data_IF_565966026983
#
_entry.id   IF_565966026983
#
_cell.length_a   1.000
_cell.length_b   1.000
_cell.length_c   1.000
_cell.angle_alpha   90.00
_cell.angle_beta   90.00
_cell.angle_gamma   90.00
#
_symmetry.space_group_name_H-M   'P 1'
#
loop_
_entity.id
_entity.type
_entity.pdbx_description
1 polymer ?
#
# COMPACT_ATOMS: atom_id res chain seq x y z
N UNK A 1 -17.68 7.31 6.80
CA UNK A 1 -16.45 7.74 7.11
C UNK A 1 -15.76 9.12 6.16
N UNK A 2 -15.11 10.27 6.80
CA UNK A 2 -14.14 11.24 5.63
C UNK A 2 -12.83 11.32 6.07
N UNK A 3 -12.25 10.59 5.21
CA UNK A 3 -10.72 10.60 5.17
C UNK A 3 -10.14 12.19 4.97
N UNK A 4 -9.81 12.55 6.13
CA UNK A 4 -9.04 14.23 5.90
C UNK A 4 -7.35 14.25 5.01
N UNK A 5 -7.50 13.99 3.89
CA UNK A 5 -6.22 13.59 3.34
C UNK A 5 -4.97 15.16 3.05
N UNK A 6 -5.94 15.88 3.99
CA UNK A 6 -4.96 17.19 4.07
C UNK A 6 -3.65 17.04 5.54
N UNK A 7 -4.36 15.71 6.34
CA UNK A 7 -3.21 15.07 7.60
C UNK A 7 -2.47 14.20 7.07
N UNK A 8 -2.52 13.77 5.44
CA UNK A 8 -2.02 12.48 5.43
C UNK A 8 -0.09 12.31 5.32
N UNK A 9 -0.17 13.81 4.69
CA UNK A 9 1.61 14.23 5.10
C UNK A 9 1.80 13.49 6.54
N UNK A 10 1.53 14.62 7.56
CA UNK A 10 1.85 13.73 9.05
C UNK A 10 2.02 12.58 9.32
N UNK A 11 0.63 12.18 9.10
CA UNK A 11 0.19 11.18 9.62
C UNK A 11 1.64 9.60 8.93
N UNK A 12 2.03 9.92 7.66
CA UNK A 12 3.09 9.25 6.60
C UNK A 12 4.29 9.28 7.57
N UNK A 13 4.81 10.51 7.73
CA UNK A 13 6.26 11.11 8.15
C UNK A 13 6.05 10.42 9.49
N UNK A 14 4.93 10.31 10.45
CA UNK A 14 5.04 9.73 11.71
C UNK A 14 5.30 7.83 11.51
N UNK A 15 5.27 7.51 11.15
CA UNK A 15 5.77 6.14 10.15
C UNK A 15 7.07 5.90 9.39
N UNK A 16 7.80 7.04 9.30
CA UNK A 16 9.17 7.09 8.48
C UNK A 16 9.72 5.84 8.71
N UNK A 17 10.53 6.00 10.42
CA UNK A 17 11.17 4.72 10.89
C UNK A 17 10.61 3.25 10.74
N UNK A 18 9.71 3.49 10.36
CA UNK A 18 9.46 1.82 10.15
C UNK A 18 9.05 1.10 8.57
N UNK A 19 8.72 2.38 7.95
CA UNK A 19 8.73 2.27 6.81
C UNK A 19 9.93 2.27 5.72
N UNK A 20 10.95 2.81 6.03
CA UNK A 20 12.60 2.95 6.35
C UNK A 20 12.80 1.27 6.72
N UNK A 21 12.42 0.85 7.92
CA UNK A 21 13.46 -0.67 8.21
C UNK A 21 12.77 -1.36 7.53
N UNK A 22 11.39 -1.46 6.91
CA UNK A 22 10.57 -2.27 5.12
C UNK A 22 12.12 -2.13 4.02
N UNK A 23 12.48 -0.78 3.82
CA UNK A 23 13.59 -0.73 2.69
C UNK A 23 14.74 -1.31 3.36
N UNK A 24 15.05 -1.34 4.51
CA UNK A 24 16.26 -1.88 4.87
C UNK A 24 16.64 -3.35 5.83
N UNK A 25 14.93 -3.95 5.52
CA UNK A 25 14.69 -5.42 5.82
C UNK A 25 14.92 -5.41 7.19
N UNK A 26 14.95 -4.44 8.53
CA UNK A 26 15.06 -4.46 9.54
C UNK A 26 13.82 -4.88 9.71
N UNK A 27 12.30 -4.31 9.40
CA UNK A 27 11.50 -4.50 9.72
C UNK A 27 10.59 -5.92 8.60
N UNK A 28 9.88 -6.38 9.25
CA UNK A 28 9.00 -7.32 8.58
C UNK A 28 7.83 -6.46 7.66
N UNK A 29 7.48 -7.38 6.66
CA UNK A 29 6.50 -6.69 5.60
C UNK A 29 5.78 -7.92 4.92
N UNK A 30 4.82 -8.08 4.70
CA UNK A 30 3.98 -9.23 3.98
C UNK A 30 3.63 -8.84 2.74
N UNK A 31 3.58 -7.86 2.50
CA UNK A 31 3.65 -7.15 1.16
C UNK A 31 5.11 -7.27 0.32
N UNK A 32 6.56 -6.97 0.84
CA UNK A 32 7.58 -6.90 0.96
C UNK A 32 7.90 -8.86 0.36
N UNK A 33 7.57 -9.39 1.34
CA UNK A 33 7.75 -10.79 1.31
C UNK A 33 6.90 -11.05 -0.36
N UNK A 34 5.63 -10.86 -0.03
CA UNK A 34 4.77 -11.29 -1.24
C UNK A 34 5.57 -10.78 -2.63
N UNK A 35 5.84 -9.55 -2.90
CA UNK A 35 6.48 -8.96 -3.85
C UNK A 35 8.17 -9.79 -4.29
N UNK A 36 8.50 -10.46 -3.55
CA UNK A 36 9.80 -10.71 -3.66
C UNK A 36 9.50 -12.34 -4.37
N UNK A 37 8.73 -13.07 -3.57
CA UNK A 37 7.96 -14.34 -4.06
C UNK A 37 7.41 -14.13 -5.54
N UNK A 38 6.68 -13.25 -5.64
CA UNK A 38 6.29 -13.61 -7.42
C UNK A 38 7.63 -12.79 -7.97
N UNK A 39 8.50 -11.87 -7.67
CA UNK A 39 9.99 -11.84 -8.42
C UNK A 39 10.69 -13.22 -9.01
N UNK A 40 11.01 -14.15 -7.50
CA UNK A 40 11.50 -15.39 -7.77
C UNK A 40 10.90 -16.44 -8.30
N UNK A 41 9.43 -16.50 -8.29
CA UNK A 41 8.81 -17.47 -9.00
C UNK A 41 8.86 -16.85 -10.46
N UNK A 42 8.42 -15.84 -11.06
CA UNK A 42 8.63 -15.45 -12.44
C UNK A 42 9.24 -14.83 -12.99
N UNK A 43 10.44 -14.36 -12.29
CA UNK A 43 11.53 -13.61 -12.93
C UNK A 43 10.91 -12.27 -13.11
N UNK A 44 12.13 -10.98 -13.55
CA UNK A 44 11.61 -9.62 -13.40
C UNK A 44 10.99 -9.55 -14.83
N UNK A 45 10.98 -10.28 -15.77
CA UNK A 45 10.00 -9.87 -16.47
C UNK A 45 8.88 -10.36 -16.97
N UNK A 46 8.69 -11.26 -16.01
CA UNK A 46 7.48 -12.03 -15.82
C UNK A 46 6.73 -11.42 -14.54
N UNK A 47 7.09 -10.90 -14.06
CA UNK A 47 6.52 -9.98 -12.57
C UNK A 47 5.79 -8.72 -13.28
N UNK A 48 6.54 -7.99 -14.28
CA UNK A 48 6.20 -6.77 -15.51
C UNK A 48 5.33 -7.10 -15.41
N UNK A 49 4.36 -8.42 -16.06
CA UNK A 49 3.55 -8.66 -17.29
C UNK A 49 2.33 -7.70 -16.59
N UNK A 50 1.49 -7.11 -18.04
CA UNK A 50 0.09 -6.35 -17.59
C UNK A 50 -0.71 -7.60 -16.30
N UNK A 51 -1.07 -8.22 -17.05
CA UNK A 51 -1.76 -9.04 -16.48
C UNK A 51 -1.41 -9.72 -14.88
N UNK A 52 -0.37 -9.84 -14.76
CA UNK A 52 0.53 -10.01 -13.56
C UNK A 52 -0.01 -8.18 -12.34
N UNK A 53 0.52 -7.21 -12.89
CA UNK A 53 0.35 -6.30 -12.56
C UNK A 53 -1.10 -5.70 -12.11
N UNK A 54 -1.85 -6.05 -13.08
CA UNK A 54 -3.40 -6.24 -12.36
C UNK A 54 -4.10 -6.85 -11.52
N UNK A 55 -3.32 -7.78 -11.58
CA UNK A 55 -3.90 -8.79 -10.58
C UNK A 55 -3.36 -8.50 -9.20
N UNK A 56 -1.74 -7.85 -9.17
CA UNK A 56 -1.59 -7.29 -7.63
C UNK A 56 -1.96 -6.11 -7.51
N UNK A 57 -2.38 -5.39 -8.40
CA UNK A 57 -3.00 -4.15 -8.10
C UNK A 57 -4.55 -4.00 -6.96
N UNK A 58 -5.15 -4.84 -7.44
CA UNK A 58 -6.78 -5.77 -6.53
C UNK A 58 -5.85 -5.60 -5.05
N UNK A 59 -5.21 -6.40 -5.18
CA UNK A 59 -4.59 -6.46 -3.94
C UNK A 59 -3.64 -6.23 -2.98
N UNK A 60 -3.44 -4.66 -3.67
CA UNK A 60 -2.42 -3.96 -3.05
C UNK A 60 -3.19 -2.99 -2.57
N UNK A 61 -4.27 -2.11 -3.35
CA UNK A 61 -4.95 -1.13 -2.82
C UNK A 61 -5.42 -1.32 -1.41
N UNK A 62 -5.54 0.41 -1.25
CA UNK A 62 -5.32 0.96 -0.07
C UNK A 62 -6.31 1.00 1.06
N UNK A 63 -7.29 -0.60 0.67
CA UNK A 63 -8.66 -0.34 1.26
C UNK A 63 -9.87 0.62 0.92
N UNK A 64 -9.93 1.33 2.11
CA UNK A 64 -11.09 2.27 2.19
C UNK A 64 -10.46 4.23 1.81
N UNK A 65 -9.48 3.86 1.20
CA UNK A 65 -8.44 5.11 0.82
C UNK A 65 -8.65 5.28 -0.27
N UNK A 66 -9.14 4.04 -1.12
CA UNK A 66 -9.25 4.23 -2.62
C UNK A 66 -7.77 4.71 -3.40
N UNK A 67 -8.36 4.99 -4.58
CA UNK A 67 -6.85 5.05 -5.99
C UNK A 67 -6.61 6.62 -5.56
N UNK A 68 -7.51 7.70 -4.98
CA UNK A 68 -6.97 8.93 -4.59
C UNK A 68 -6.08 8.67 -3.29
N UNK A 69 -6.12 8.20 -2.21
CA UNK A 69 -5.05 7.85 -1.42
C UNK A 69 -4.10 7.53 -1.64
N UNK A 70 -3.90 6.72 -2.69
CA UNK A 70 -2.97 5.63 -3.43
C UNK A 70 -1.99 6.78 -4.18
N UNK A 71 -2.47 7.94 -4.82
CA UNK A 71 -2.39 8.53 -5.75
C UNK A 71 -1.34 9.84 -4.29
N UNK A 72 -2.03 9.99 -3.49
CA UNK A 72 -1.53 10.63 -2.31
C UNK A 72 0.17 10.28 -1.25
N UNK A 73 -0.23 9.01 -1.49
CA UNK A 73 0.71 8.13 -0.45
C UNK A 73 1.93 8.12 -1.58
N UNK A 74 1.37 7.81 -2.75
CA UNK A 74 2.88 7.89 -3.83
C UNK A 74 3.59 9.14 -3.82
N UNK A 75 3.00 10.05 -3.82
CA UNK A 75 3.66 11.67 -3.72
C UNK A 75 4.08 11.80 -2.74
N UNK A 76 3.58 11.20 -1.26
CA UNK A 76 4.61 11.47 -0.18
C UNK A 76 5.63 10.30 0.09
N UNK A 77 5.20 9.28 -0.83
CA UNK A 77 6.47 8.06 0.05
C UNK A 77 7.74 8.47 -1.17
N UNK A 78 7.55 9.07 -2.11
CA UNK A 78 8.22 9.02 -3.46
C UNK A 78 9.76 10.43 -2.78
N UNK A 79 9.03 11.61 -2.49
CA UNK A 79 9.51 12.32 -1.61
C UNK A 79 10.72 12.16 -0.77
N UNK A 80 9.71 11.33 0.22
CA UNK A 80 10.62 10.62 1.70
C UNK A 80 11.78 9.82 1.45
N UNK A 81 11.72 8.86 0.40
CA UNK A 81 12.19 7.63 0.03
C UNK A 81 13.03 7.92 -1.44
N UNK A 82 12.55 8.07 -2.24
CA UNK A 82 13.25 8.30 -3.71
C UNK A 82 13.78 9.66 -4.16
N UNK A 83 13.07 11.03 -3.78
CA UNK A 83 13.91 12.25 -3.71
C UNK A 83 15.23 12.45 -2.78
N UNK A 84 15.03 11.75 -1.44
CA UNK A 84 15.91 11.63 -0.62
C UNK A 84 16.66 10.74 -0.56
N UNK A 85 16.64 10.15 -1.82
CA UNK A 85 17.75 8.52 -1.92
C UNK A 85 17.90 7.77 -0.97
N UNK A 86 16.91 7.69 -0.10
CA UNK A 86 16.98 6.11 0.29
C UNK A 86 16.56 4.96 0.14
N UNK A 87 15.89 4.80 -1.43
CA UNK A 87 15.39 3.82 -1.65
C UNK A 87 15.90 4.17 -3.17
N UNK A 88 17.36 3.67 -3.50
CA UNK A 88 18.07 3.63 -4.82
C UNK A 88 17.36 2.28 -5.37
N UNK A 89 17.80 2.30 -6.13
CA UNK A 89 17.81 1.22 -7.54
C UNK A 89 18.21 -0.71 -6.64
N UNK A 90 19.26 -0.42 -6.02
CA UNK A 90 19.96 -1.04 -5.37
C UNK A 90 19.29 -1.83 -3.85
N UNK A 91 19.01 -1.11 -2.96
CA UNK A 91 17.68 -1.36 -2.32
C UNK A 91 16.43 -1.49 -2.54
N UNK A 92 15.74 -1.35 -4.07
CA UNK A 92 15.28 -1.96 -3.84
C UNK A 92 14.44 -2.81 -5.08
N UNK A 93 15.89 -3.65 -5.42
CA UNK A 93 16.78 -4.85 -6.08
C UNK A 93 15.36 -5.77 -5.53
N UNK A 94 14.47 -6.90 -5.90
CA UNK A 94 15.01 -6.99 -7.76
C UNK A 94 13.69 -5.77 -8.50
N UNK A 95 12.86 -5.09 -8.08
CA UNK A 95 12.31 -3.78 -8.31
C UNK A 95 13.20 -3.31 -8.52
N UNK A 96 11.80 -2.08 -9.42
CA UNK A 96 12.54 -0.63 -9.50
C UNK A 96 11.78 0.00 -8.38
N UNK A 97 12.92 1.66 -7.99
CA UNK A 97 12.01 1.95 -6.58
C UNK A 97 10.42 2.14 -6.83
N UNK A 98 10.51 2.78 -7.95
CA UNK A 98 8.68 3.06 -8.13
C UNK A 98 7.66 2.02 -7.83
N UNK A 99 7.91 0.53 -8.67
CA UNK A 99 7.51 -0.69 -8.33
C UNK A 99 7.64 -1.12 -6.91
N UNK A 100 8.47 -0.70 -6.04
CA UNK A 100 8.65 -0.95 -4.58
C UNK A 100 7.84 0.03 -4.12
N UNK A 101 7.41 1.18 -4.56
CA UNK A 101 6.25 2.02 -3.73
C UNK A 101 5.08 1.79 -3.92
N UNK A 102 4.76 1.32 -4.70
CA UNK A 102 3.34 0.38 -5.31
C UNK A 102 2.80 -0.30 -4.94
N UNK A 103 3.86 -1.66 -4.44
CA UNK A 103 3.96 -2.99 -4.29
C UNK A 103 4.37 -3.59 -2.87
N UNK A 104 4.61 -2.53 -2.02
CA UNK A 104 5.44 -2.66 -0.66
C UNK A 104 4.71 -1.42 -0.21
N UNK A 105 5.32 -0.21 -0.08
CA UNK A 105 5.46 1.06 0.99
C UNK A 105 4.05 1.40 1.17
N UNK A 106 3.39 1.71 -0.15
CA UNK A 106 2.04 2.13 -0.52
C UNK A 106 0.87 0.76 0.62
N UNK A 107 0.78 0.04 0.19
CA UNK A 107 -0.22 -1.04 1.44
C UNK A 107 0.31 -1.01 2.48
N UNK A 108 1.57 -0.83 2.51
CA UNK A 108 1.96 -1.11 4.17
C UNK A 108 1.83 0.23 4.95
N UNK A 109 1.73 1.25 4.30
CA UNK A 109 1.13 2.27 4.55
C UNK A 109 -0.14 2.89 4.99
N UNK A 110 -1.09 2.07 3.96
CA UNK A 110 -2.43 2.08 4.06
C UNK A 110 -3.03 1.17 5.40
N UNK A 111 -2.41 0.33 5.68
CA UNK A 111 -2.31 -0.89 6.22
C UNK A 111 -2.10 -0.57 8.08
N UNK A 112 -1.13 0.21 8.12
CA UNK A 112 -0.94 1.35 9.04
C UNK A 112 -1.83 2.43 9.64
N UNK A 113 -2.40 3.13 8.48
CA UNK A 113 -3.27 4.06 8.28
C UNK A 113 -4.55 3.79 8.79
N UNK A 114 -5.02 2.05 8.32
CA UNK A 114 -6.29 2.10 9.01
C UNK A 114 -6.02 0.84 10.36
N UNK A 115 -4.83 1.11 10.87
CA UNK A 115 -4.88 0.66 12.38
C UNK A 115 -4.80 1.60 12.85
N UNK A 116 -4.00 2.59 12.82
CA UNK A 116 -4.52 3.86 13.24
C UNK A 116 -6.15 4.21 13.80
N UNK A 117 -6.73 4.71 12.30
CA UNK A 117 -7.87 4.83 12.51
C UNK A 117 -8.79 4.15 12.72
N UNK A 118 -8.75 2.95 12.92
CA UNK A 118 -9.45 1.75 13.71
C UNK A 118 -9.30 2.21 15.30
N UNK A 119 -8.17 2.06 15.84
CA UNK A 119 -7.89 1.66 17.22
C UNK A 119 -8.52 2.76 17.81
N UNK A 120 -8.42 4.34 16.95
CA UNK A 120 -8.87 5.35 17.86
C UNK A 120 -10.76 5.00 17.72
N UNK A 121 -11.13 4.89 16.33
CA UNK A 121 -12.80 4.36 16.34
C UNK A 121 -13.34 3.44 17.68
N UNK A 122 -12.42 2.43 17.76
CA UNK A 122 -12.75 1.46 18.78
C UNK A 122 -12.13 1.69 19.87
N UNK A 123 -11.10 2.91 20.58
CA UNK A 123 -10.21 3.09 21.73
C UNK A 123 -9.97 1.61 22.34
N UNK A 124 -9.44 1.53 21.43
CA UNK A 124 -8.68 -0.07 21.76
C UNK A 124 -6.81 -0.02 20.62
N UNK A 125 -6.06 -0.98 21.06
CA UNK A 125 -4.98 -1.15 20.43
C UNK A 125 -5.81 -2.24 18.97
N UNK A 126 -5.64 -1.82 17.77
CA UNK A 126 -5.51 -2.86 16.97
C UNK A 126 -4.33 -3.41 16.07
N UNK A 127 -4.24 -4.87 16.13
CA UNK A 127 -3.14 -5.03 15.37
C UNK A 127 -3.24 -4.92 13.86
N UNK A 128 -1.77 -4.79 13.57
CA UNK A 128 -1.99 -5.14 11.50
C UNK A 128 -2.09 -6.29 10.76
N UNK A 129 -2.15 -7.29 11.65
CA UNK A 129 -3.61 -8.59 11.02
C UNK A 129 -4.96 -7.84 11.31
N UNK A 130 -5.29 -7.47 11.78
CA UNK A 130 -6.73 -7.08 11.96
C UNK A 130 -6.87 -5.60 10.74
N UNK A 131 -5.65 -4.85 10.62
CA UNK A 131 -5.88 -3.75 9.72
C UNK A 131 -5.91 -3.85 8.46
N UNK A 132 -4.89 -5.56 8.05
CA UNK A 132 -4.61 -5.91 6.60
C UNK A 132 -6.21 -6.74 6.48
N UNK A 133 -7.14 -7.62 6.96
CA UNK A 133 -8.17 -8.07 7.29
C UNK A 133 -9.39 -7.02 6.73
N UNK A 134 -9.11 -5.95 7.54
CA UNK A 134 -10.12 -4.61 7.18
C UNK A 134 -9.68 -4.10 5.69
N UNK A 135 -8.84 -3.86 5.36
CA UNK A 135 -7.97 -3.71 3.95
C UNK A 135 -8.38 -4.05 2.96
N UNK A 136 -8.73 -5.80 3.04
CA UNK A 136 -8.86 -6.95 2.14
C UNK A 136 -10.25 -6.20 1.50
N UNK A 137 -11.22 -6.37 3.03
CA UNK A 137 -12.49 -6.80 3.02
C UNK A 137 -13.13 -5.35 2.27
N UNK A 138 -12.61 -4.16 2.68
CA UNK A 138 -12.76 -2.47 2.28
C UNK A 138 -12.85 -2.73 0.74
N UNK A 139 -11.56 -3.29 -0.07
CA UNK A 139 -11.72 -3.27 -1.58
C UNK A 139 -12.30 -4.27 -2.03
N UNK A 140 -13.08 -5.24 -1.40
CA UNK A 140 -14.10 -6.13 -2.24
C UNK A 140 -15.16 -5.59 -1.85
N UNK A 141 -15.72 -4.29 -0.82
CA UNK A 141 -16.74 -3.87 -0.69
C UNK A 141 -16.93 -2.60 -1.61
N UNK A 142 -15.87 -1.66 -1.71
CA UNK A 142 -15.28 -0.74 -3.04
C UNK A 142 -15.68 -1.08 -4.49
N UNK A 143 -15.35 -2.49 -4.85
CA UNK A 143 -15.43 -3.04 -5.96
C UNK A 143 -17.29 -3.01 -6.15
N UNK A 144 -18.00 -3.80 -5.10
CA UNK A 144 -19.37 -4.13 -4.87
C UNK A 144 -20.18 -2.55 -5.48
N UNK A 145 -19.30 -1.80 -4.66
CA UNK A 145 -20.56 -0.22 -4.70
C UNK A 145 -20.01 0.51 -6.07
N UNK A 146 -19.02 0.64 -6.64
CA UNK A 146 -18.68 0.61 -7.61
C UNK A 146 -19.20 -0.10 -9.33
N UNK A 147 -19.35 -1.38 -8.78
CA UNK A 147 -20.14 -2.32 -9.88
C UNK A 147 -21.63 -1.93 -9.68
N UNK A 148 -22.41 -1.47 -8.93
CA UNK A 148 -24.05 -1.14 -8.59
C UNK A 148 -23.91 0.00 -9.43
N UNK A 149 -23.06 1.23 -9.84
CA UNK A 149 -22.95 2.55 -10.06
C UNK A 149 -23.08 2.43 -11.43
N UNK A 150 -22.37 1.21 -12.09
CA UNK A 150 -22.73 1.25 -13.49
C UNK A 150 -23.78 0.51 -13.86
N UNK A 151 -24.43 0.25 -13.23
CA UNK A 151 -25.69 -0.74 -13.11
C UNK A 151 -26.70 -0.34 -13.58
N UNK A 152 -26.86 1.30 -13.34
CA UNK A 152 -27.69 2.33 -13.47
C UNK A 152 -28.21 3.23 -15.17
N UNK A 153 -27.27 2.83 -16.20
CA UNK A 153 -27.78 3.02 -17.36
C UNK A 153 -27.60 1.94 -18.67
N UNK A 154 -28.93 1.46 -17.92
CA UNK A 154 -29.66 0.30 -19.03
C UNK A 154 -31.31 0.74 -18.91
#
# INVERSE_FOLDING_TARGET
>A
MHIDFSKLDGRVAEMEGELRGIIERSVQSPYLDKALKNYERMGTLGARRPHVVLANVDQTLPGYYGSKGSAEMFRILATMFIESNVLTSERAHPQKPVEYIQQVLIPETAMRLIQQDRSLLQNRDVTLEEAQEVMTSSVEFGGYVHDVEQNHLF
#
